data_IF_617887334957
#
_entry.id   IF_617887334957
#
_cell.length_a   1.000
_cell.length_b   1.000
_cell.length_c   1.000
_cell.angle_alpha   90.00
_cell.angle_beta   90.00
_cell.angle_gamma   90.00
#
_symmetry.space_group_name_H-M   'P 1'
#
loop_
_entity.id
_entity.type
_entity.pdbx_description
1 polymer ?
#
# COMPACT_ATOMS: atom_id res chain seq x y z
N UNK A 1 -37.75 55.41 -11.68
CA UNK A 1 -39.12 54.77 -11.09
C UNK A 1 -39.27 53.24 -10.41
N UNK A 2 -39.19 52.70 -9.37
CA UNK A 2 -39.45 51.30 -8.73
C UNK A 2 -40.15 50.28 -9.87
N UNK A 3 -39.50 49.08 -9.99
CA UNK A 3 -40.64 47.73 -9.66
C UNK A 3 -39.33 46.51 -9.83
N UNK A 4 -38.27 45.96 -8.54
CA UNK A 4 -38.95 45.13 -7.58
C UNK A 4 -39.18 43.81 -8.53
N UNK A 5 -37.94 42.96 -9.22
CA UNK A 5 -38.54 41.37 -9.81
C UNK A 5 -37.98 40.41 -8.51
N UNK A 6 -38.68 40.25 -8.31
CA UNK A 6 -38.68 38.82 -6.49
C UNK A 6 -37.55 37.62 -7.08
N UNK A 7 -36.78 37.61 -6.70
CA UNK A 7 -35.99 36.22 -6.66
C UNK A 7 -37.11 35.00 -5.92
N UNK A 8 -37.62 34.16 -6.47
CA UNK A 8 -38.26 32.60 -6.05
C UNK A 8 -36.75 31.74 -5.56
N UNK A 9 -36.69 31.31 -4.60
CA UNK A 9 -35.65 30.57 -4.47
C UNK A 9 -36.17 28.79 -4.46
N UNK A 10 -35.70 28.48 -5.97
CA UNK A 10 -35.73 27.04 -5.92
C UNK A 10 -34.95 26.31 -5.10
N UNK A 11 -35.49 26.29 -3.84
CA UNK A 11 -35.15 24.61 -3.24
C UNK A 11 -35.59 23.43 -3.69
N UNK A 12 -34.92 22.47 -4.38
CA UNK A 12 -35.35 21.16 -4.93
C UNK A 12 -34.14 20.52 -5.38
N UNK A 13 -34.04 19.82 -4.02
CA UNK A 13 -33.82 18.14 -4.13
C UNK A 13 -32.69 17.55 -4.93
N UNK A 14 -31.74 17.70 -4.79
CA UNK A 14 -30.32 16.26 -4.77
C UNK A 14 -29.31 16.25 -3.78
N UNK A 15 -29.98 15.62 -2.76
CA UNK A 15 -28.11 14.66 -1.86
C UNK A 15 -28.62 13.63 -2.02
N UNK A 16 -29.55 12.77 -1.88
CA UNK A 16 -29.86 11.73 -1.97
C UNK A 16 -29.12 10.43 -2.19
N UNK A 17 -28.07 10.42 -3.50
CA UNK A 17 -27.76 9.72 -3.82
C UNK A 17 -26.44 9.20 -3.72
N UNK A 18 -25.63 10.27 -2.67
CA UNK A 18 -24.12 10.57 -2.58
C UNK A 18 -23.83 9.70 -0.96
N UNK A 19 -24.94 8.65 -0.43
CA UNK A 19 -25.25 8.49 0.87
C UNK A 19 -24.98 6.73 1.07
N UNK A 20 -25.23 6.47 -0.63
CA UNK A 20 -25.09 4.76 -0.40
C UNK A 20 -24.00 4.41 -1.11
N UNK A 21 -22.53 4.35 -0.37
CA UNK A 21 -21.39 3.79 -1.39
C UNK A 21 -20.41 3.82 0.12
N UNK A 22 -21.25 3.69 1.24
CA UNK A 22 -20.55 3.17 2.46
C UNK A 22 -20.89 2.16 3.11
N UNK A 23 -20.82 0.98 2.78
CA UNK A 23 -21.05 -0.38 3.40
C UNK A 23 -21.15 -1.48 2.84
N UNK A 24 -19.66 -1.97 2.05
CA UNK A 24 -19.10 -3.19 2.00
C UNK A 24 -17.87 -3.31 2.08
N UNK A 25 -16.86 -2.85 2.78
CA UNK A 25 -15.92 -3.31 3.16
C UNK A 25 -15.72 -4.34 3.94
N UNK A 26 -16.05 -5.50 3.83
CA UNK A 26 -15.34 -6.47 4.97
C UNK A 26 -14.43 -6.69 4.99
N UNK A 27 -13.82 -6.47 6.11
CA UNK A 27 -12.79 -6.13 7.26
C UNK A 27 -12.18 -7.61 6.99
N UNK A 28 -11.75 -8.18 5.90
CA UNK A 28 -11.27 -9.89 6.69
C UNK A 28 -10.43 -9.87 7.76
N UNK A 29 -11.35 -10.42 8.64
CA UNK A 29 -10.51 -10.99 9.92
C UNK A 29 -9.33 -11.85 9.34
N UNK A 30 -8.69 -12.06 10.07
CA UNK A 30 -7.33 -13.10 10.05
C UNK A 30 -8.45 -14.13 10.81
N UNK A 31 -8.32 -15.65 10.30
CA UNK A 31 -8.86 -17.07 11.38
C UNK A 31 -7.76 -16.50 12.90
N UNK A 32 -8.24 -17.61 13.37
CA UNK A 32 -7.47 -17.67 15.04
C UNK A 32 -5.61 -18.49 14.52
N UNK A 33 -4.86 -18.04 14.74
CA UNK A 33 -3.50 -18.89 13.98
C UNK A 33 -3.64 -20.16 15.59
N UNK A 34 -3.55 -21.20 14.81
CA UNK A 34 -3.10 -22.29 15.37
C UNK A 34 -1.72 -23.31 15.25
N UNK A 35 -1.02 -22.39 15.02
CA UNK A 35 0.46 -22.91 15.30
C UNK A 35 0.71 -22.93 16.99
N UNK A 36 2.36 -23.12 16.83
CA UNK A 36 2.78 -22.93 18.14
C UNK A 36 4.05 -22.12 18.38
N UNK A 37 4.44 -21.32 19.20
CA UNK A 37 5.29 -20.65 19.91
C UNK A 37 5.49 -21.21 21.08
N UNK A 38 7.60 -21.38 21.24
CA UNK A 38 7.88 -21.88 22.62
C UNK A 38 9.34 -21.31 22.13
N UNK A 39 9.86 -20.76 23.45
CA UNK A 39 11.47 -20.49 23.39
C UNK A 39 12.34 -21.69 23.70
N UNK A 40 13.33 -21.96 22.61
CA UNK A 40 14.18 -22.72 22.48
C UNK A 40 15.36 -22.30 22.64
N UNK A 41 16.45 -21.76 23.86
CA UNK A 41 17.74 -21.25 24.10
C UNK A 41 17.82 -20.17 23.91
N UNK A 42 16.51 -19.24 24.41
CA UNK A 42 16.20 -17.89 23.95
C UNK A 42 16.19 -17.53 22.37
N UNK A 43 15.80 -18.51 21.72
CA UNK A 43 14.83 -18.34 20.58
C UNK A 43 13.76 -18.48 20.81
N UNK A 44 12.89 -17.67 20.18
CA UNK A 44 11.29 -18.13 19.60
C UNK A 44 11.61 -19.01 18.40
N UNK A 45 11.02 -19.99 18.31
CA UNK A 45 10.44 -20.85 17.37
C UNK A 45 9.21 -20.62 17.31
N UNK A 46 8.67 -20.43 16.54
CA UNK A 46 7.64 -20.12 15.36
C UNK A 46 7.45 -21.49 14.84
N UNK A 47 6.51 -22.54 14.96
CA UNK A 47 5.96 -23.46 13.76
C UNK A 47 4.23 -23.13 13.38
N UNK A 48 4.20 -23.20 12.43
CA UNK A 48 3.30 -22.92 10.92
C UNK A 48 2.22 -24.08 11.26
N UNK A 49 1.37 -23.87 11.72
CA UNK A 49 0.18 -25.29 11.26
C UNK A 49 0.31 -25.87 9.91
N UNK A 50 -0.10 -26.66 10.23
CA UNK A 50 -0.33 -27.75 8.62
C UNK A 50 -1.55 -27.18 8.06
N UNK A 51 -2.33 -26.25 8.53
CA UNK A 51 -3.48 -26.19 8.11
C UNK A 51 -3.43 -24.44 7.84
N UNK A 52 -4.01 -23.66 6.86
CA UNK A 52 -3.41 -22.46 6.59
C UNK A 52 -4.72 -21.64 7.69
N UNK A 53 -3.98 -20.43 8.06
CA UNK A 53 -5.33 -19.64 8.63
C UNK A 53 -6.42 -19.26 7.77
N UNK A 54 -5.95 -18.72 7.02
CA UNK A 54 -7.03 -18.28 5.79
C UNK A 54 -7.44 -19.40 4.70
N UNK A 55 -8.91 -19.21 4.18
CA UNK A 55 -9.00 -19.87 3.11
C UNK A 55 -7.92 -19.47 2.26
N UNK A 56 -7.96 -21.05 0.75
CA UNK A 56 -7.41 -20.83 -0.13
C UNK A 56 -8.25 -19.63 -0.94
N UNK A 57 -7.37 -18.46 -1.37
CA UNK A 57 -7.75 -17.38 -1.98
C UNK A 57 -6.71 -17.32 -3.20
N UNK A 58 -7.57 -16.64 -4.59
CA UNK A 58 -6.47 -16.25 -5.69
C UNK A 58 -6.32 -14.97 -5.00
N UNK A 59 -4.80 -14.45 -5.44
CA UNK A 59 -4.18 -13.17 -5.10
C UNK A 59 -3.88 -12.72 -6.31
N UNK A 60 -4.41 -11.43 -7.30
CA UNK A 60 -3.90 -10.63 -8.20
C UNK A 60 -3.11 -9.44 -7.95
N UNK A 61 -1.84 -9.26 -7.95
CA UNK A 61 -0.47 -8.50 -7.67
C UNK A 61 -1.39 -6.99 -8.90
N UNK A 62 -0.92 -6.22 -8.61
CA UNK A 62 -0.69 -5.04 -9.58
C UNK A 62 0.58 -4.55 -9.22
N UNK A 63 1.02 -4.21 -10.38
CA UNK A 63 2.78 -3.85 -10.22
C UNK A 63 2.21 -2.23 -10.17
N UNK A 64 2.98 -1.76 -8.52
CA UNK A 64 2.92 -0.10 -8.67
C UNK A 64 3.59 0.84 -9.48
N UNK A 65 5.33 0.16 -9.11
CA UNK A 65 6.12 0.87 -10.14
C UNK A 65 7.43 0.04 -10.30
N UNK A 66 8.02 0.55 -10.72
CA UNK A 66 9.54 -0.82 -11.29
C UNK A 66 11.07 0.14 -11.33
N UNK A 67 11.67 -0.17 -10.43
CA UNK A 67 13.08 0.31 -10.44
C UNK A 67 14.18 -0.52 -11.22
N UNK A 68 14.94 0.00 -12.29
CA UNK A 68 15.87 -0.83 -13.21
C UNK A 68 14.99 -1.85 -13.91
N UNK A 69 15.64 -2.21 -14.27
CA UNK A 69 15.15 -3.09 -15.53
C UNK A 69 16.33 -4.13 -16.86
N UNK A 70 16.43 -5.28 -17.45
CA UNK A 70 17.28 -5.12 -18.27
C UNK A 70 16.79 -4.43 -20.15
N UNK A 71 15.58 -4.43 -19.98
CA UNK A 71 14.83 -3.69 -21.23
C UNK A 71 15.58 -2.50 -22.13
N UNK A 72 16.38 -2.24 -21.31
CA UNK A 72 17.62 -1.46 -22.23
C UNK A 72 17.30 0.29 -22.37
N UNK A 73 16.43 0.43 -21.35
CA UNK A 73 15.87 1.81 -21.38
C UNK A 73 17.07 2.57 -19.99
N UNK A 74 16.32 3.80 -20.02
CA UNK A 74 17.28 4.59 -19.13
C UNK A 74 16.96 4.38 -17.45
N UNK A 75 17.03 2.90 -17.57
CA UNK A 75 16.89 2.37 -16.21
C UNK A 75 17.74 2.63 -15.19
N UNK A 76 17.11 2.97 -13.56
CA UNK A 76 18.01 3.08 -12.45
C UNK A 76 19.14 2.12 -12.77
N UNK A 77 20.11 2.59 -12.31
CA UNK A 77 21.52 1.10 -12.09
C UNK A 77 21.79 0.66 -10.98
N UNK A 78 21.65 -0.07 -10.51
CA UNK A 78 22.06 -0.83 -9.39
C UNK A 78 23.54 -1.53 -9.20
N UNK A 79 24.32 -1.35 -8.08
CA UNK A 79 25.71 -1.73 -7.84
C UNK A 79 25.42 -3.00 -7.00
N UNK A 80 25.23 -3.13 -5.59
CA UNK A 80 24.84 -4.25 -5.15
C UNK A 80 23.96 -2.81 -3.66
N UNK A 81 22.46 -3.62 -3.99
CA UNK A 81 21.35 -3.43 -2.58
C UNK A 81 22.09 -4.22 -1.59
N UNK A 82 22.40 -3.71 -0.66
CA UNK A 82 22.28 -4.61 0.77
C UNK A 82 21.24 -4.27 1.67
N UNK A 83 20.47 -3.05 1.21
CA UNK A 83 19.54 -2.60 2.42
C UNK A 83 18.61 -1.97 1.70
N UNK A 84 17.26 -1.91 1.82
CA UNK A 84 15.98 -1.38 1.47
C UNK A 84 15.04 -1.52 2.78
N UNK A 85 14.74 0.01 3.13
CA UNK A 85 13.55 0.57 4.30
C UNK A 85 12.67 1.55 3.45
N UNK A 86 11.71 1.58 4.29
CA UNK A 86 10.63 2.29 4.00
C UNK A 86 10.09 3.68 4.82
N UNK A 87 10.09 4.81 4.60
CA UNK A 87 9.72 5.97 5.88
C UNK A 87 8.28 5.86 6.10
N UNK A 88 7.88 7.01 6.97
CA UNK A 88 5.80 6.79 7.27
C UNK A 88 5.31 7.16 6.25
N UNK A 89 5.98 8.16 5.20
CA UNK A 89 5.46 8.80 3.89
C UNK A 89 5.50 8.19 2.82
N UNK A 90 5.94 6.87 2.99
CA UNK A 90 6.16 5.84 1.61
C UNK A 90 6.87 5.83 0.97
N UNK A 91 8.60 6.82 1.37
CA UNK A 91 9.38 7.07 0.58
C UNK A 91 10.77 5.77 0.48
N UNK A 92 11.20 5.25 -0.28
CA UNK A 92 11.93 3.99 -0.28
C UNK A 92 13.41 4.37 -0.20
N UNK A 93 13.88 4.11 0.74
CA UNK A 93 15.71 3.86 0.79
C UNK A 93 16.48 2.89 0.22
N UNK A 94 17.31 2.80 -1.00
CA UNK A 94 17.91 1.92 -1.02
C UNK A 94 19.37 2.02 -0.74
N UNK A 95 19.94 1.08 -0.03
CA UNK A 95 21.27 1.83 -0.06
C UNK A 95 22.67 0.49 -0.85
N UNK A 96 22.35 1.43 -1.46
CA UNK A 96 23.75 0.41 -2.59
C UNK A 96 25.72 0.67 -2.23
N UNK A 97 25.50 -0.62 -1.45
CA UNK A 97 27.18 -0.70 -0.62
C UNK A 97 28.50 -0.42 -2.42
N UNK A 98 28.03 -1.18 -3.53
CA UNK A 98 29.09 -0.67 -4.65
C UNK A 98 29.20 0.36 -4.90
N UNK A 99 27.90 1.06 -5.14
CA UNK A 99 27.78 2.47 -5.44
C UNK A 99 28.52 3.48 -4.34
N UNK A 100 28.32 3.05 -3.11
CA UNK A 100 28.68 3.85 -1.86
C UNK A 100 27.47 4.86 -1.96
N UNK A 101 26.11 4.73 -1.86
CA UNK A 101 24.94 5.93 -1.96
C UNK A 101 23.67 5.25 -0.98
N UNK A 102 23.04 5.89 -1.07
CA UNK A 102 21.47 5.78 -0.46
C UNK A 102 20.84 6.67 -1.81
N UNK A 103 19.56 5.86 -2.42
CA UNK A 103 18.56 6.74 -3.05
C UNK A 103 17.61 6.66 -2.80
N UNK A 104 16.88 7.52 -2.79
CA UNK A 104 15.53 7.85 -2.14
C UNK A 104 14.28 7.87 -3.50
N UNK A 105 13.53 7.21 -3.06
CA UNK A 105 12.37 7.17 -4.20
C UNK A 105 11.28 7.62 -3.20
N UNK A 106 10.33 8.31 -4.10
CA UNK A 106 9.14 8.54 -3.36
C UNK A 106 8.19 7.57 -3.52
N UNK A 107 6.71 6.99 -3.04
CA UNK A 107 5.80 5.60 -3.02
C UNK A 107 5.38 5.70 -4.31
N UNK A 108 5.40 7.15 -5.63
CA UNK A 108 4.66 6.74 -6.14
C UNK A 108 5.92 6.10 -7.65
N UNK A 109 7.46 6.23 -6.90
CA UNK A 109 8.71 5.42 -7.70
C UNK A 109 9.74 6.68 -8.37
N UNK A 110 9.42 7.83 -8.12
CA UNK A 110 10.10 9.30 -8.50
C UNK A 110 11.39 9.22 -7.39
N UNK A 111 12.79 9.22 -8.16
CA UNK A 111 13.85 10.18 -7.55
C UNK A 111 14.18 10.98 -6.95
N UNK A 112 14.45 11.13 -5.32
CA UNK A 112 13.98 12.26 -4.68
C UNK A 112 15.43 13.10 -4.29
#
# INVERSE_FOLDING_TARGET
MSAFLRRFPMVGLFPAATLLFILSASVATAGDWKGTESNVDGQLHVKNPATAIDAEMDIELEEVFRLGGWDGGDDEFFGIVVDIEEDAEGNLYVLDSQLNEIKIYSADGEYL
#
